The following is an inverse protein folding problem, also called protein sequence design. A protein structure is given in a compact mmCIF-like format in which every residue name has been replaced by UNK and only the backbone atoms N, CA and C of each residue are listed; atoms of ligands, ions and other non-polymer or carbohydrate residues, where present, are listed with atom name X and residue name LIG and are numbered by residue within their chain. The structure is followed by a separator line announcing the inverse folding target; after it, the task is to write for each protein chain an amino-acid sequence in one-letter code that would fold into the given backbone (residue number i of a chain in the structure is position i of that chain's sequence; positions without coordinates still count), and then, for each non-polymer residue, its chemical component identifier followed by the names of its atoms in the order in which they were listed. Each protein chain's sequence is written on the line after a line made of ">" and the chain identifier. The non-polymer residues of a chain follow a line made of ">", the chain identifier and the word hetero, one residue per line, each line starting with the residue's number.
data_IF_396048646639
#
_entry.id   IF_396048646639
#
_cell.length_a   1.000
_cell.length_b   1.000
_cell.length_c   1.000
_cell.angle_alpha   90.00
_cell.angle_beta   90.00
_cell.angle_gamma   90.00
#
_symmetry.space_group_name_H-M   'P 1'
#
loop_
_entity.id
_entity.type
_entity.pdbx_description
1 polymer ?
#
# COMPACT_ATOMS: atom_id res chain seq x y z
N UNK A 1 11.20 -16.60 -2.82
CA UNK A 1 9.96 -14.96 -3.43
C UNK A 1 8.41 -14.87 -2.99
N UNK A 2 8.82 -14.70 -1.71
CA UNK A 2 7.45 -14.43 -0.76
C UNK A 2 7.19 -12.94 -0.06
N UNK A 3 8.16 -12.09 -1.16
CA UNK A 3 7.97 -10.61 -0.56
C UNK A 3 6.38 -9.92 -1.18
N UNK A 4 6.35 -8.92 -0.37
CA UNK A 4 4.89 -7.70 -0.61
C UNK A 4 4.59 -7.79 -2.27
N UNK A 5 4.16 -7.87 -2.90
CA UNK A 5 3.84 -7.52 -4.00
C UNK A 5 2.54 -6.14 -4.26
N UNK A 6 2.91 -5.60 -4.77
CA UNK A 6 0.82 -4.74 -5.60
C UNK A 6 1.26 -4.25 -6.70
N UNK A 7 0.11 -4.61 -7.28
CA UNK A 7 -0.10 -4.13 -8.55
C UNK A 7 -1.84 -3.47 -8.94
N UNK A 8 -1.43 -2.27 -9.75
CA UNK A 8 -3.29 -1.73 -9.67
C UNK A 8 -3.77 -2.95 -10.67
N UNK A 9 -5.27 -3.42 -10.29
CA UNK A 9 -5.89 -4.00 -11.68
C UNK A 9 -7.68 -3.13 -11.88
N UNK A 10 -7.68 -3.16 -13.13
CA UNK A 10 -9.17 -2.17 -12.86
C UNK A 10 -9.20 -0.59 -11.90
N UNK A 11 -10.04 -0.69 -10.81
CA UNK A 11 -10.19 0.46 -10.07
C UNK A 11 -9.75 0.03 -8.73
N UNK A 12 -8.66 -0.86 -8.47
CA UNK A 12 -8.20 -1.87 -7.56
C UNK A 12 -6.56 -1.77 -6.91
N UNK A 13 -6.07 -1.49 -6.06
CA UNK A 13 -5.11 -1.70 -5.53
C UNK A 13 -5.02 -3.47 -5.04
N UNK A 14 -4.54 -3.75 -5.82
CA UNK A 14 -3.97 -5.47 -5.71
C UNK A 14 -2.88 -5.62 -4.49
N UNK A 15 -3.26 -6.10 -3.19
CA UNK A 15 -1.87 -6.63 -2.45
C UNK A 15 -1.41 -8.54 -2.67
N UNK A 16 -0.71 -8.51 -2.60
CA UNK A 16 -0.31 -10.00 -2.62
C UNK A 16 0.97 -10.40 -1.48
N UNK A 17 0.76 -11.09 -0.79
CA UNK A 17 1.70 -11.84 0.12
C UNK A 17 1.45 -13.02 0.83
N UNK A 18 2.07 -14.18 0.03
CA UNK A 18 2.35 -15.79 0.95
C UNK A 18 0.79 -16.16 -0.06
N UNK A 19 -0.06 -16.79 0.54
CA UNK A 19 -1.54 -16.94 0.10
C UNK A 19 -2.34 -15.78 0.41
N UNK A 20 -2.06 -14.66 0.84
CA UNK A 20 -2.85 -13.52 1.49
C UNK A 20 -3.08 -12.40 -0.09
N UNK A 21 -4.66 -12.34 -0.29
CA UNK A 21 -4.69 -11.27 -1.61
C UNK A 21 -5.65 -10.57 -0.74
N UNK A 22 -5.32 -9.18 -1.35
CA UNK A 22 -6.15 -8.16 -0.05
C UNK A 22 -6.47 -7.20 -1.59
N UNK A 23 -7.77 -6.50 -1.66
CA UNK A 23 -8.28 -5.66 -3.24
C UNK A 23 -8.54 -4.72 -2.23
N UNK A 24 -8.10 -3.47 -2.18
CA UNK A 24 -8.23 -2.43 -2.21
C UNK A 24 -9.37 -1.44 -3.34
N UNK A 25 -10.34 -0.92 -3.22
CA UNK A 25 -10.61 0.15 -4.32
C UNK A 25 -9.70 1.00 -4.41
N UNK A 26 -9.56 1.68 -5.11
CA UNK A 26 -8.91 3.07 -5.22
C UNK A 26 -9.58 4.30 -4.72
N UNK A 27 -10.53 4.53 -4.83
CA UNK A 27 -11.36 5.58 -4.64
C UNK A 27 -11.86 5.28 -3.04
N UNK A 28 -11.65 4.02 -2.12
CA UNK A 28 -11.58 3.68 -0.54
C UNK A 28 -10.28 4.90 -0.03
N UNK A 29 -8.65 4.65 -0.62
CA UNK A 29 -7.67 5.23 -0.23
C UNK A 29 -7.49 7.28 0.05
N UNK A 30 -7.62 7.34 1.46
CA UNK A 30 -7.33 8.38 1.34
C UNK A 30 -6.10 9.36 1.54
N UNK A 31 -5.38 8.24 1.68
CA UNK A 31 -3.68 8.70 1.72
C UNK A 31 -2.74 7.59 1.54
N UNK A 32 -1.55 7.66 1.31
CA UNK A 32 -0.06 6.55 1.10
C UNK A 32 0.43 7.23 1.64
N UNK A 33 1.51 7.03 3.01
CA UNK A 33 2.88 7.27 3.03
C UNK A 33 3.48 6.98 3.71
N UNK A 34 5.11 7.14 3.46
CA UNK A 34 6.25 6.46 4.15
C UNK A 34 5.88 6.50 5.68
N UNK A 35 5.97 5.37 6.34
CA UNK A 35 6.05 5.14 7.78
C UNK A 35 7.56 5.22 8.27
N UNK A 36 7.91 6.34 9.44
CA UNK A 36 9.16 6.01 9.89
C UNK A 36 9.33 5.14 11.36
N UNK A 37 8.16 4.85 11.61
CA UNK A 37 8.12 4.15 12.81
C UNK A 37 8.56 2.56 12.76
N UNK A 38 9.24 1.98 13.63
CA UNK A 38 9.50 0.57 13.68
C UNK A 38 8.42 -0.62 13.67
N UNK A 39 7.37 -0.35 14.23
CA UNK A 39 6.55 -1.37 13.92
C UNK A 39 5.16 -0.69 12.94
N UNK A 40 5.29 0.22 12.87
CA UNK A 40 3.93 0.68 11.94
C UNK A 40 3.65 1.89 13.20
N UNK A 41 3.07 3.31 13.25
CA UNK A 41 2.46 4.65 13.40
C UNK A 41 0.70 4.07 14.11
N UNK A 42 0.15 3.43 13.76
CA UNK A 42 -1.14 3.26 13.53
C UNK A 42 -1.47 1.53 14.09
N UNK A 43 -1.69 1.57 15.13
CA UNK A 43 -1.72 0.42 16.12
C UNK A 43 -2.95 -1.02 15.46
N UNK A 44 -4.04 -0.13 15.22
CA UNK A 44 -5.07 -0.94 14.57
C UNK A 44 -4.63 -1.40 13.17
N UNK A 45 -3.87 -0.76 12.01
CA UNK A 45 -3.19 -1.15 10.82
C UNK A 45 -3.51 -2.71 10.58
N UNK A 46 -4.05 -3.21 9.39
CA UNK A 46 -3.41 -4.84 9.01
C UNK A 46 -1.78 -4.33 8.65
N UNK A 47 -1.07 -5.90 9.19
CA UNK A 47 0.35 -5.66 8.96
C UNK A 47 0.52 -6.69 7.86
N UNK A 48 1.07 -6.45 6.49
CA UNK A 48 1.32 -7.23 5.76
C UNK A 48 2.67 -7.27 5.44
N UNK A 49 3.41 -8.73 5.40
CA UNK A 49 4.89 -8.59 5.08
C UNK A 49 5.91 -8.83 6.28
N UNK A 50 6.70 -8.95 5.63
CA UNK A 50 8.18 -9.34 7.10
C UNK A 50 8.51 -7.65 8.10
N UNK A 51 8.04 -8.44 9.28
CA UNK A 51 8.47 -7.11 10.20
C UNK A 51 9.88 -6.77 10.02
N UNK A 52 10.80 -7.20 9.60
CA UNK A 52 12.23 -7.27 9.38
C UNK A 52 12.67 -6.17 8.04
N UNK A 53 11.71 -5.85 7.52
CA UNK A 53 11.85 -4.99 6.15
C UNK A 53 12.66 -3.59 6.71
N UNK A 54 13.09 -2.93 5.17
CA UNK A 54 13.65 -1.36 5.45
C UNK A 54 12.43 -0.67 5.25
N UNK A 55 11.52 -0.61 4.62
CA UNK A 55 10.15 0.30 4.53
C UNK A 55 9.20 0.16 5.00
N UNK A 56 8.10 0.52 5.49
CA UNK A 56 6.89 0.15 6.01
C UNK A 56 6.28 1.61 5.28
N UNK A 57 5.17 1.11 4.28
CA UNK A 57 4.11 1.63 3.53
C UNK A 57 2.55 1.65 4.18
N UNK A 58 2.40 3.13 4.80
CA UNK A 58 0.74 3.48 5.57
C UNK A 58 0.23 3.85 4.57
N UNK A 59 -1.07 2.74 4.02
CA UNK A 59 -2.43 3.02 3.10
C UNK A 59 -3.18 3.44 4.27
N UNK A 60 -4.14 4.02 4.35
CA UNK A 60 -5.13 4.57 4.77
C UNK A 60 -6.40 4.54 3.86
N UNK A 61 -7.31 3.97 4.29
CA UNK A 61 -8.71 3.80 3.65
C UNK A 61 -9.89 4.46 4.41
N UNK A 62 -11.26 4.45 3.85
CA UNK A 62 -12.07 4.67 4.52
C UNK A 62 -12.33 4.21 5.42
N UNK A 63 -11.91 2.62 5.67
CA UNK A 63 -12.87 1.45 6.94
C UNK A 63 -11.85 0.82 7.42
N UNK A 64 -10.44 0.92 6.82
CA UNK A 64 -9.14 0.10 7.75
C UNK A 64 -7.83 0.81 6.84
N UNK A 65 -6.68 0.99 7.97
CA UNK A 65 -5.55 1.22 7.23
C UNK A 65 -4.62 -0.31 7.35
N UNK A 66 -3.92 0.00 6.46
CA UNK A 66 -2.68 -0.81 6.29
C UNK A 66 -1.56 -0.88 6.61
N UNK A 67 -0.51 -1.34 7.15
CA UNK A 67 1.23 -1.44 6.62
C UNK A 67 1.57 -2.04 5.91
N UNK A 68 2.21 -1.85 4.56
CA UNK A 68 2.52 -3.01 4.09
C UNK A 68 4.76 -2.66 4.23
N UNK A 69 5.35 -3.80 4.71
CA UNK A 69 6.39 -4.04 5.32
C UNK A 69 7.50 -4.81 4.13
N UNK A 70 8.16 -3.92 3.55
CA UNK A 70 9.02 -4.00 1.94
C UNK A 70 10.86 -3.73 2.01
N UNK A 71 11.26 -4.47 1.62
CA UNK A 71 11.94 -4.28 1.12
C UNK A 71 12.55 -3.50 -0.17
N UNK A 72 11.83 -3.16 -1.25
CA UNK A 72 11.74 -2.66 -2.04
C UNK A 72 11.57 -0.71 -2.01
N UNK A 73 12.54 -0.18 -2.10
CA UNK A 73 12.47 1.38 -2.19
C UNK A 73 11.67 1.90 -3.48
N UNK A 74 11.43 0.98 -4.05
CA UNK A 74 10.64 1.62 -5.58
C UNK A 74 8.96 1.50 -5.04
N UNK A 75 9.05 0.44 -4.06
CA UNK A 75 7.20 0.54 -3.90
C UNK A 75 5.84 1.65 -3.50
N UNK A 76 6.80 2.36 -2.49
CA UNK A 76 6.04 3.57 -2.18
C UNK A 76 5.78 4.45 -3.40
N UNK A 77 6.77 4.40 -4.37
CA UNK A 77 6.14 5.65 -5.63
C UNK A 77 5.51 4.86 -6.71
N UNK A 78 5.37 3.64 -6.95
CA UNK A 78 4.56 3.14 -7.67
C UNK A 78 3.33 2.44 -7.01
N UNK A 79 3.06 2.74 -6.00
CA UNK A 79 2.05 2.91 -5.24
C UNK A 79 0.98 4.27 -5.47
N UNK A 80 1.84 5.20 -5.17
CA UNK A 80 1.08 6.90 -5.45
C UNK A 80 0.67 7.11 -6.64
N UNK A 81 1.97 6.12 -7.96
CA UNK A 81 1.74 6.30 -9.14
C UNK A 81 0.21 5.73 -9.82
N UNK A 82 -0.44 4.74 -8.89
CA UNK A 82 -0.99 3.90 -9.25
C UNK A 82 -2.69 4.26 -8.49
N UNK A 83 -2.19 5.51 -7.58
CA UNK A 83 -3.97 6.07 -6.53
C UNK A 83 -4.08 7.21 -7.04
N UNK A 84 -2.89 7.95 -8.03
CA UNK A 84 -3.16 9.51 -8.36
C UNK A 84 -3.92 9.58 -9.21
N UNK A 85 -5.00 10.33 -9.04
CA UNK A 85 -6.43 10.36 -10.23
C UNK A 85 -5.39 10.91 -11.28
N UNK A 86 -5.28 10.13 -12.10
CA UNK A 86 -4.99 10.54 -13.69
C UNK A 86 -5.36 11.83 -13.77
N UNK A 87 -4.69 13.29 -14.24
CA UNK A 87 -5.03 14.16 -14.33
C UNK A 87 -5.84 14.31 -15.51
N UNK A 88 -7.19 14.66 -15.02
CA UNK A 88 -8.25 15.16 -15.73
C UNK A 88 -7.31 15.98 -16.94
N UNK A 89 -7.83 15.05 -18.64
CA UNK A 89 -6.94 16.38 -19.15
C UNK A 89 -8.00 17.77 -19.22
N UNK A 90 -7.87 18.81 -19.07
CA UNK A 90 -8.21 19.95 -19.01
C UNK A 90 -8.38 20.40 -20.32
N UNK A 91 -9.40 20.20 -21.12
CA UNK A 91 -10.08 20.59 -22.70
C UNK A 91 -10.43 21.96 -22.45
#
# INVERSE_FOLDING_TARGET
>A
MFDVSVKQIDDQLLIRWQFSRIEIPISQITSVTLDNTYGGSEPSAVRIGYARSTERILIRTTNQSYILFTSSENMFPAIQAMVSPSATSSI
#
